data_IF_488878048881
#
_entry.id   IF_488878048881
#
_cell.length_a   1.000
_cell.length_b   1.000
_cell.length_c   1.000
_cell.angle_alpha   90.00
_cell.angle_beta   90.00
_cell.angle_gamma   90.00
#
_symmetry.space_group_name_H-M   'P 1'
#
loop_
_entity.id
_entity.type
_entity.pdbx_description
1 polymer ?
#
# COMPACT_ATOMS: atom_id res chain seq x y z
N UNK A 1 -49.30 3.83 -7.27
CA UNK A 1 -48.36 4.50 -5.90
C UNK A 1 -47.23 3.56 -4.98
N UNK A 2 -47.31 2.31 -4.98
CA UNK A 2 -46.52 1.02 -4.88
C UNK A 2 -45.43 1.32 -5.46
N UNK A 3 -45.08 1.36 -7.07
CA UNK A 3 -43.75 1.34 -7.69
C UNK A 3 -43.03 2.49 -7.75
N UNK A 4 -43.75 3.81 -7.26
CA UNK A 4 -43.01 5.26 -7.37
C UNK A 4 -41.96 4.57 -5.84
N UNK A 5 -42.26 4.13 -4.77
CA UNK A 5 -41.86 4.40 -3.48
C UNK A 5 -40.65 3.29 -3.19
N UNK A 6 -41.02 1.99 -3.94
CA UNK A 6 -40.44 0.81 -4.64
C UNK A 6 -38.84 1.45 -5.28
N UNK A 7 -39.19 2.15 -6.31
CA UNK A 7 -38.11 2.86 -6.93
C UNK A 7 -37.19 3.73 -6.14
N UNK A 8 -38.05 5.14 -4.99
CA UNK A 8 -37.11 5.66 -4.36
C UNK A 8 -36.32 4.97 -3.20
N UNK A 9 -36.62 4.01 -2.86
CA UNK A 9 -35.76 2.91 -2.26
C UNK A 9 -34.42 2.48 -2.35
N UNK A 10 -34.96 1.58 -3.63
CA UNK A 10 -33.74 1.71 -4.70
C UNK A 10 -33.09 2.62 -4.89
N UNK A 11 -33.15 3.51 -5.47
CA UNK A 11 -32.24 4.72 -5.74
C UNK A 11 -31.38 5.81 -4.61
N UNK A 12 -31.82 5.55 -2.98
CA UNK A 12 -31.78 6.07 -1.86
C UNK A 12 -30.47 4.83 -1.58
N UNK A 13 -30.89 3.58 -1.33
CA UNK A 13 -29.78 2.45 -0.92
C UNK A 13 -28.90 2.46 -2.33
N UNK A 14 -28.61 2.69 -3.66
CA UNK A 14 -27.83 3.06 -4.50
C UNK A 14 -26.63 4.18 -4.37
N UNK A 15 -27.34 5.04 -3.98
CA UNK A 15 -26.70 6.93 -3.81
C UNK A 15 -26.19 6.40 -2.75
N UNK A 16 -26.54 5.87 -1.29
CA UNK A 16 -25.39 5.50 0.06
C UNK A 16 -24.42 4.42 -0.04
N UNK A 17 -24.74 3.56 -1.21
CA UNK A 17 -23.54 2.73 -1.87
C UNK A 17 -22.60 3.60 -2.18
N UNK A 18 -22.81 3.99 -3.06
CA UNK A 18 -21.95 5.11 -4.19
C UNK A 18 -21.10 6.28 -3.41
N UNK A 19 -21.72 6.61 -1.84
CA UNK A 19 -21.31 7.46 -1.05
C UNK A 19 -20.10 6.94 -0.61
N UNK A 20 -20.43 5.59 0.26
CA UNK A 20 -19.29 4.79 1.05
C UNK A 20 -18.45 4.29 0.15
N UNK A 21 -18.64 3.72 -1.09
CA UNK A 21 -17.31 3.38 -2.10
C UNK A 21 -16.75 4.80 -2.33
N UNK A 22 -17.20 5.41 -2.40
CA UNK A 22 -16.43 6.93 -3.08
C UNK A 22 -15.56 7.22 -1.87
N UNK A 23 -16.40 7.33 -0.79
CA UNK A 23 -15.26 7.40 0.78
C UNK A 23 -13.79 6.24 0.92
N UNK A 24 -14.13 5.14 0.30
CA UNK A 24 -12.98 4.36 0.33
C UNK A 24 -11.87 4.40 -0.65
N UNK A 25 -11.63 5.73 -1.63
CA UNK A 25 -10.36 5.79 -2.09
C UNK A 25 -9.54 6.13 -1.04
N UNK A 26 -8.55 4.65 -0.93
CA UNK A 26 -7.48 4.61 0.25
C UNK A 26 -6.38 5.50 -0.52
N UNK A 27 -6.25 6.72 -0.75
CA UNK A 27 -5.18 7.47 -0.96
C UNK A 27 -3.88 7.14 0.00
N UNK A 28 -3.19 6.54 -0.58
CA UNK A 28 -1.83 5.88 0.01
C UNK A 28 -0.73 7.17 0.29
N UNK A 29 -0.64 6.63 1.53
CA UNK A 29 -0.13 7.82 2.71
C UNK A 29 1.30 7.94 2.15
N UNK A 30 1.99 6.70 1.17
CA UNK A 30 3.89 6.57 1.40
C UNK A 30 3.59 5.42 -0.29
N UNK A 31 4.45 5.79 -1.21
CA UNK A 31 4.96 4.94 -2.26
C UNK A 31 6.66 4.67 -2.31
N UNK A 32 6.87 3.49 -2.81
CA UNK A 32 8.03 3.00 -3.13
C UNK A 32 8.67 3.65 -4.25
N UNK A 33 9.82 4.78 -4.48
CA UNK A 33 9.96 5.92 -5.25
C UNK A 33 11.30 4.97 -6.10
N UNK A 34 11.89 4.24 -5.46
CA UNK A 34 13.23 3.83 -6.44
C UNK A 34 13.58 2.53 -5.65
N UNK A 35 13.83 1.64 -6.99
CA UNK A 35 14.76 0.26 -6.33
C UNK A 35 16.00 0.04 -7.20
N UNK A 36 17.12 0.07 -6.07
CA UNK A 36 18.49 -0.01 -6.78
C UNK A 36 19.31 -0.40 -6.07
N UNK A 37 20.50 -0.94 -6.65
CA UNK A 37 21.90 -1.32 -6.02
C UNK A 37 21.58 -1.56 -4.63
N UNK A 38 20.63 -2.54 -3.99
CA UNK A 38 20.73 -3.15 -3.06
C UNK A 38 20.05 -1.81 -2.00
N UNK A 39 19.33 -0.87 -2.45
CA UNK A 39 18.12 0.22 -1.54
C UNK A 39 17.19 -0.10 -2.24
N UNK A 40 16.38 0.01 -1.47
CA UNK A 40 14.57 0.93 -1.31
C UNK A 40 14.52 2.32 -1.09
N UNK A 41 14.40 2.97 -1.94
CA UNK A 41 13.69 4.15 -1.29
C UNK A 41 12.03 4.44 -1.35
N UNK A 42 11.51 4.68 0.03
CA UNK A 42 10.23 4.79 0.08
C UNK A 42 10.31 6.62 0.38
N UNK A 43 9.03 6.71 -0.20
CA UNK A 43 8.42 8.59 -0.09
C UNK A 43 7.10 8.56 1.05
N UNK A 44 7.08 9.08 1.54
CA UNK A 44 5.86 9.80 1.76
C UNK A 44 5.54 11.26 1.22
N UNK A 45 4.01 10.93 0.82
CA UNK A 45 3.52 12.80 0.22
C UNK A 45 2.18 12.19 0.66
N UNK A 46 1.71 11.59 1.57
CA UNK A 46 0.71 12.04 2.44
C UNK A 46 0.88 13.52 3.46
N UNK A 47 0.07 13.69 4.03
CA UNK A 47 0.11 14.73 4.85
C UNK A 47 0.90 14.53 6.34
N UNK A 48 0.62 12.88 6.58
CA UNK A 48 1.30 13.04 8.13
C UNK A 48 2.33 12.33 8.14
N UNK A 49 3.14 12.09 9.27
CA UNK A 49 4.15 10.81 9.43
C UNK A 49 3.46 9.34 9.12
N UNK A 50 4.05 8.46 8.53
CA UNK A 50 3.73 6.95 8.79
C UNK A 50 4.38 6.33 9.25
N UNK A 51 4.09 5.45 10.31
CA UNK A 51 4.78 4.34 11.37
C UNK A 51 4.75 3.22 10.32
N UNK A 52 5.85 2.74 9.78
CA UNK A 52 5.89 0.73 8.79
C UNK A 52 6.42 -0.06 10.17
N UNK A 53 5.03 -0.69 9.87
CA UNK A 53 5.22 -1.93 11.16
C UNK A 53 5.88 -2.75 10.56
N UNK A 54 5.66 -3.06 8.86
CA UNK A 54 5.63 -4.74 8.54
C UNK A 54 6.74 -4.46 7.09
N UNK A 55 7.37 -5.46 6.55
CA UNK A 55 7.98 -5.74 5.31
C UNK A 55 7.28 -7.50 5.17
N UNK A 56 6.87 -7.67 3.68
CA UNK A 56 6.35 -8.91 3.08
C UNK A 56 7.40 -8.76 2.15
N UNK A 57 7.90 -10.03 1.88
CA UNK A 57 8.27 -11.14 0.94
C UNK A 57 8.29 -11.78 0.18
N UNK A 58 7.16 -11.92 -0.97
CA UNK A 58 6.61 -12.92 -1.74
C UNK A 58 7.73 -13.15 -2.97
N UNK A 59 7.87 -14.90 -2.97
CA UNK A 59 8.93 -15.06 -4.42
C UNK A 59 7.65 -16.55 -4.71
N UNK A 60 7.59 -16.33 -6.53
CA UNK A 60 6.81 -17.31 -6.95
C UNK A 60 5.02 -17.73 -6.15
N UNK A 61 5.04 -16.12 -5.65
CA UNK A 61 3.50 -16.16 -4.87
C UNK A 61 3.20 -16.36 -3.80
N UNK A 62 4.31 -16.89 -3.02
CA UNK A 62 4.38 -17.35 -1.86
C UNK A 62 5.25 -16.60 -1.05
N UNK A 63 4.47 -16.20 0.60
CA UNK A 63 5.25 -15.69 1.33
C UNK A 63 6.74 -16.13 1.81
N UNK A 64 7.88 -15.43 1.36
CA UNK A 64 8.96 -16.45 2.43
C UNK A 64 9.66 -15.65 3.31
N UNK A 65 9.31 -14.37 3.44
CA UNK A 65 9.88 -13.80 4.67
C UNK A 65 8.74 -12.78 5.23
N UNK A 66 8.47 -12.46 6.62
CA UNK A 66 7.86 -11.11 7.20
C UNK A 66 8.87 -10.61 7.87
N UNK A 67 9.10 -9.48 8.39
CA UNK A 67 9.82 -8.66 9.10
C UNK A 67 9.43 -7.54 9.75
N UNK A 68 9.35 -7.52 10.89
CA UNK A 68 8.82 -6.23 11.81
C UNK A 68 9.58 -5.15 11.45
N UNK A 69 9.21 -4.19 11.40
CA UNK A 69 9.42 -2.98 10.96
C UNK A 69 9.45 -1.69 12.27
N UNK A 70 10.22 -1.00 12.56
CA UNK A 70 9.66 -0.39 13.50
C UNK A 70 10.35 1.10 13.13
N UNK A 71 10.18 1.95 11.75
CA UNK A 71 10.42 3.12 10.95
C UNK A 71 9.63 3.56 10.89
N UNK A 72 9.90 5.18 11.26
CA UNK A 72 8.95 6.50 11.09
C UNK A 72 9.40 7.11 9.56
N UNK A 73 8.53 7.57 8.97
CA UNK A 73 8.39 7.91 7.67
C UNK A 73 7.95 9.23 7.11
N UNK A 74 9.13 10.22 7.86
CA UNK A 74 8.29 11.55 8.31
C UNK A 74 7.65 12.32 6.91
N UNK A 75 6.65 13.06 7.40
CA UNK A 75 5.78 13.81 5.78
C UNK A 75 6.94 14.72 4.37
N UNK A 76 6.65 14.20 3.78
CA UNK A 76 7.59 14.66 2.45
C UNK A 76 9.05 14.16 2.52
N UNK A 77 9.41 12.95 3.27
CA UNK A 77 10.75 13.13 3.62
C UNK A 77 10.73 11.61 2.57
N UNK A 78 12.10 11.47 2.18
CA UNK A 78 12.29 9.75 1.87
C UNK A 78 13.24 8.53 2.77
N UNK A 79 12.95 7.58 2.87
CA UNK A 79 13.47 6.76 3.60
C UNK A 79 14.50 5.38 3.04
N UNK A 80 15.81 5.60 2.78
CA UNK A 80 16.64 4.30 2.36
C UNK A 80 16.05 3.29 3.06
N UNK A 81 16.34 1.79 2.75
CA UNK A 81 15.94 0.66 3.16
C UNK A 81 17.37 0.15 2.67
N UNK A 82 18.14 -0.42 3.04
CA UNK A 82 19.33 -1.62 2.32
C UNK A 82 18.49 -2.88 2.57
N UNK A 83 18.68 -3.04 1.46
CA UNK A 83 17.97 -5.23 1.26
C UNK A 83 18.76 -5.00 0.13
N UNK A 84 19.38 -6.44 0.98
CA UNK A 84 20.05 -7.62 -0.14
C UNK A 84 18.94 -8.09 -1.76
N UNK A 85 19.42 -6.97 -2.57
CA UNK A 85 18.50 -7.38 -3.84
C UNK A 85 18.74 -8.72 -4.22
N UNK A 86 20.22 -9.22 -4.77
CA UNK A 86 20.24 -10.61 -4.96
C UNK A 86 19.80 -11.84 -4.40
N UNK A 87 19.05 -11.83 -2.78
CA UNK A 87 18.41 -12.98 -2.48
C UNK A 87 16.87 -12.19 -2.62
N UNK A 88 16.53 -11.37 -3.41
CA UNK A 88 15.29 -11.11 -2.81
C UNK A 88 14.79 -10.81 -4.63
N UNK A 89 15.40 -11.38 -5.88
CA UNK A 89 15.21 -11.23 -7.45
C UNK A 89 14.30 -11.93 -7.65
N UNK A 90 13.03 -11.70 -8.41
CA UNK A 90 11.85 -12.15 -8.78
C UNK A 90 10.81 -12.31 -7.72
N UNK A 91 10.67 -11.42 -6.69
CA UNK A 91 9.91 -11.29 -5.55
C UNK A 91 9.77 -10.09 -5.65
N UNK A 92 8.15 -10.34 -4.84
CA UNK A 92 7.29 -8.96 -4.60
C UNK A 92 7.45 -8.51 -3.01
N UNK A 93 8.20 -7.09 -2.64
CA UNK A 93 8.22 -6.61 -1.38
C UNK A 93 7.19 -5.83 -1.38
N UNK A 94 6.51 -5.88 0.00
CA UNK A 94 5.16 -5.43 0.22
C UNK A 94 5.39 -4.11 2.07
N UNK A 95 5.00 -3.06 1.85
CA UNK A 95 5.47 -2.16 3.23
C UNK A 95 4.32 -2.28 3.53
N UNK A 96 3.68 -2.25 4.94
CA UNK A 96 2.48 -1.91 5.68
C UNK A 96 2.82 -1.11 6.47
N UNK A 97 2.11 0.02 6.91
CA UNK A 97 2.11 0.98 8.04
C UNK A 97 1.13 0.39 9.06
N UNK A 98 1.49 1.12 10.26
CA UNK A 98 0.63 0.89 11.67
C UNK A 98 -1.19 1.45 11.36
N UNK A 99 -1.14 2.21 10.46
CA UNK A 99 -2.81 2.85 9.81
C UNK A 99 -3.50 2.13 8.91
N UNK A 100 -2.95 0.63 8.21
CA UNK A 100 -3.05 -0.34 7.41
C UNK A 100 -2.71 0.13 5.84
N UNK A 101 -2.14 1.28 5.83
CA UNK A 101 -1.71 1.65 4.26
C UNK A 101 -0.71 0.69 3.90
N UNK A 102 -0.45 0.74 2.39
CA UNK A 102 0.75 -0.43 2.28
C UNK A 102 0.78 0.34 0.51
N UNK A 103 2.40 -0.13 0.06
CA UNK A 103 3.43 0.23 -1.00
C UNK A 103 3.98 -1.28 -1.63
N UNK A 104 3.69 -1.90 -2.51
CA UNK A 104 4.60 -2.75 -2.94
C UNK A 104 5.24 -2.86 -3.93
N UNK A 105 6.25 -3.07 -4.49
CA UNK A 105 6.68 -3.17 -5.62
C UNK A 105 7.62 -4.44 -6.09
N UNK A 106 7.48 -5.16 -6.97
CA UNK A 106 8.58 -6.36 -7.92
C UNK A 106 9.73 -6.40 -8.02
N UNK A 107 10.29 -6.83 -7.50
CA UNK A 107 12.20 -7.17 -7.54
C UNK A 107 12.25 -8.06 -8.74
N UNK A 108 12.74 -7.04 -10.42
CA UNK A 108 12.68 -7.88 -11.49
C UNK A 108 13.78 -8.72 -11.04
N UNK A 109 13.53 -9.82 -12.00
CA UNK A 109 14.76 -10.51 -12.24
C UNK A 109 15.86 -10.82 -12.95
N UNK A 110 15.83 -10.06 -13.83
CA UNK A 110 16.81 -9.20 -14.63
C UNK A 110 17.17 -7.90 -14.43
N UNK A 111 18.52 -7.62 -14.37
CA UNK A 111 18.94 -6.03 -14.45
C UNK A 111 20.59 -6.32 -14.15
#
# INVERSE_FOLDING_TARGET
MKPLIVSSILFLSLLAFFLLYHGMKQERSFFIKEVNDNKIILKNNGTNAVDLMMLITRCGGKVERVEELNLRLEQNKSLEIRVNLSSIRGCELTFISRDGSWASCFIPSRG
#
